data_IF_318389487446
#
_entry.id   IF_318389487446
#
_cell.length_a   1.000
_cell.length_b   1.000
_cell.length_c   1.000
_cell.angle_alpha   90.00
_cell.angle_beta   90.00
_cell.angle_gamma   90.00
#
_symmetry.space_group_name_H-M   'P 1'
#
loop_
_entity.id
_entity.type
_entity.pdbx_description
1 polymer ?
#
# COMPACT_ATOMS: atom_id res chain seq x y z
N UNK A 1 -9.19 -12.69 2.55
CA UNK A 1 -8.11 -12.84 0.63
C UNK A 1 -7.13 -12.54 1.48
N UNK A 2 -6.12 -13.64 0.48
CA UNK A 2 -4.87 -13.73 0.75
C UNK A 2 -4.12 -12.73 -0.29
N UNK A 3 -3.49 -11.96 0.56
CA UNK A 3 -2.60 -10.72 0.11
C UNK A 3 -1.23 -11.09 -0.42
N UNK A 4 -0.26 -10.82 -1.35
CA UNK A 4 1.04 -10.82 -1.58
C UNK A 4 1.25 -9.58 -1.85
N UNK A 5 2.43 -9.38 -0.84
CA UNK A 5 3.19 -7.54 -0.92
C UNK A 5 4.72 -7.83 -1.63
N UNK A 6 4.54 -7.28 -2.95
CA UNK A 6 5.93 -7.61 -3.84
C UNK A 6 7.01 -7.40 -3.44
N UNK A 7 8.14 -7.44 -4.06
CA UNK A 7 9.41 -7.37 -3.24
C UNK A 7 9.85 -5.79 -3.14
N UNK A 8 9.35 -5.02 -4.07
CA UNK A 8 9.48 -3.54 -3.63
C UNK A 8 8.37 -2.78 -2.20
N UNK A 9 7.72 -3.37 -1.68
CA UNK A 9 6.99 -3.01 -0.71
C UNK A 9 7.68 -3.22 0.53
N UNK A 10 7.95 -1.91 1.65
CA UNK A 10 9.33 -2.26 2.73
C UNK A 10 8.50 -3.13 3.95
N UNK A 11 9.31 -3.46 4.13
CA UNK A 11 9.09 -4.40 5.25
C UNK A 11 8.30 -3.79 6.98
N UNK A 12 9.19 -2.10 6.53
CA UNK A 12 7.94 -1.57 7.74
C UNK A 12 6.60 -1.37 7.47
N UNK A 13 6.80 -1.31 6.19
CA UNK A 13 5.18 -1.05 5.92
C UNK A 13 4.06 -2.33 6.17
N UNK A 14 4.41 -3.65 5.73
CA UNK A 14 4.30 -4.86 5.40
C UNK A 14 4.15 -4.96 7.61
N UNK A 15 5.14 -4.82 8.15
CA UNK A 15 4.57 -5.11 9.65
C UNK A 15 3.78 -4.03 10.34
N UNK A 16 3.28 -2.92 10.19
CA UNK A 16 2.52 -1.93 9.83
C UNK A 16 1.37 -2.46 9.72
N UNK A 17 0.72 -2.78 8.39
CA UNK A 17 -0.87 -3.30 8.00
C UNK A 17 -1.19 -4.52 8.82
N UNK A 18 0.03 -5.38 8.83
CA UNK A 18 -0.38 -6.58 9.61
C UNK A 18 -0.54 -6.32 11.12
N UNK A 19 -0.43 -5.59 11.06
CA UNK A 19 -0.74 -5.16 13.11
C UNK A 19 -2.64 -4.67 12.92
N UNK A 20 -3.11 -4.44 11.82
CA UNK A 20 -4.41 -3.65 11.91
C UNK A 20 -5.35 -4.24 10.89
N UNK A 21 -4.84 -4.87 9.69
CA UNK A 21 -5.32 -5.61 8.49
C UNK A 21 -6.00 -6.67 8.91
N UNK A 22 -7.32 -7.09 10.11
CA UNK A 22 -7.97 -8.06 10.03
C UNK A 22 -8.40 -8.83 9.12
N UNK A 23 -8.44 -10.14 9.10
CA UNK A 23 -9.42 -11.43 8.13
C UNK A 23 -8.53 -11.27 6.81
N UNK A 24 -7.76 -10.77 6.63
CA UNK A 24 -6.90 -11.17 5.60
C UNK A 24 -5.52 -11.70 5.81
N UNK A 25 -5.04 -12.51 5.27
CA UNK A 25 -3.60 -12.77 5.18
C UNK A 25 -2.95 -12.00 4.25
N UNK A 26 -2.06 -11.58 5.14
CA UNK A 26 -0.62 -10.46 4.37
C UNK A 26 0.73 -11.87 4.40
N UNK A 27 1.08 -11.66 3.22
CA UNK A 27 2.25 -12.62 3.17
C UNK A 27 2.97 -11.72 2.14
N UNK A 28 4.46 -11.07 2.72
CA UNK A 28 5.33 -10.66 2.14
C UNK A 28 6.07 -11.64 1.24
N UNK A 29 6.78 -11.66 -0.17
CA UNK A 29 7.64 -11.63 -0.96
C UNK A 29 8.71 -12.25 -0.48
N UNK A 30 9.81 -11.64 0.18
CA UNK A 30 10.63 -11.74 0.85
C UNK A 30 10.30 -12.78 2.11
N UNK A 31 9.78 -12.88 2.44
CA UNK A 31 8.99 -13.86 3.55
C UNK A 31 9.14 -15.42 2.83
N UNK A 32 8.70 -15.56 1.63
CA UNK A 32 8.93 -17.14 0.84
C UNK A 32 9.65 -17.55 0.26
N UNK A 33 10.12 -18.80 0.74
CA UNK A 33 11.40 -19.49 -0.37
C UNK A 33 11.44 -19.51 -1.42
N UNK A 34 12.39 -19.00 -1.90
CA UNK A 34 12.66 -18.89 -3.62
C UNK A 34 11.95 -17.71 -4.29
N UNK A 35 11.48 -17.15 -3.99
CA UNK A 35 10.27 -16.10 -4.46
C UNK A 35 11.02 -14.80 -5.09
N UNK A 36 11.91 -14.19 -4.12
CA UNK A 36 12.69 -13.15 -4.79
C UNK A 36 13.42 -13.08 -5.87
N UNK A 37 13.15 -11.22 -6.74
CA UNK A 37 13.93 -11.84 -8.10
C UNK A 37 13.10 -12.60 -9.34
N UNK A 38 11.93 -13.10 -8.81
CA UNK A 38 10.96 -14.17 -9.75
C UNK A 38 10.41 -12.78 -10.35
N UNK A 39 10.46 -12.67 -11.87
CA UNK A 39 10.01 -12.07 -12.96
C UNK A 39 8.52 -12.33 -12.48
N UNK A 40 7.58 -10.80 -13.02
CA UNK A 40 6.36 -10.72 -12.87
C UNK A 40 5.63 -12.24 -13.94
N UNK A 41 5.92 -12.20 -15.20
CA UNK A 41 5.45 -13.16 -15.58
C UNK A 41 5.73 -15.20 -15.14
N UNK A 42 6.12 -15.25 -14.37
CA UNK A 42 6.03 -16.14 -13.66
C UNK A 42 5.84 -16.34 -12.33
N UNK A 43 5.91 -14.96 -11.54
CA UNK A 43 5.49 -14.48 -10.36
C UNK A 43 3.60 -14.59 -10.20
N UNK A 44 2.69 -14.12 -10.89
CA UNK A 44 2.00 -14.48 -10.76
C UNK A 44 1.02 -15.67 -11.29
N UNK A 45 1.49 -16.68 -12.03
CA UNK A 45 0.92 -17.59 -12.04
C UNK A 45 1.27 -18.38 -10.91
N UNK A 46 2.44 -18.44 -10.38
CA UNK A 46 2.70 -18.87 -8.87
C UNK A 46 2.00 -18.62 -8.17
N UNK A 47 1.53 -17.45 -7.77
CA UNK A 47 0.81 -16.68 -6.57
C UNK A 47 -0.58 -16.92 -6.62
N UNK A 48 -1.28 -17.47 -7.49
CA UNK A 48 -2.68 -17.66 -8.27
C UNK A 48 -2.83 -18.93 -7.46
N UNK A 49 -1.63 -19.71 -8.27
CA UNK A 49 -1.44 -22.06 -7.78
C UNK A 49 -1.34 -21.60 -6.17
N UNK A 50 -0.73 -20.89 -5.69
CA UNK A 50 -1.04 -20.63 -4.13
C UNK A 50 -1.79 -20.08 -3.40
N UNK A 51 -2.81 -19.70 -4.05
CA UNK A 51 -4.31 -19.40 -3.50
C UNK A 51 -4.11 -17.94 -3.41
N UNK A 52 -3.15 -16.97 -3.78
CA UNK A 52 -2.82 -15.50 -3.74
C UNK A 52 -4.15 -14.74 -4.32
N UNK A 53 -5.06 -13.73 -4.01
CA UNK A 53 -6.30 -13.61 -4.69
C UNK A 53 -5.73 -11.64 -5.51
N UNK A 54 -4.93 -11.05 -4.33
CA UNK A 54 -4.51 -9.80 -4.41
C UNK A 54 -3.22 -9.54 -5.00
N UNK A 55 -2.45 -8.52 -5.67
CA UNK A 55 -0.96 -8.52 -5.12
C UNK A 55 -0.69 -7.07 -4.89
N UNK A 56 -0.22 -6.63 -4.15
CA UNK A 56 -0.19 -4.96 -3.72
C UNK A 56 1.75 -4.67 -4.02
N UNK A 57 1.58 -3.94 -4.99
CA UNK A 57 2.79 -3.28 -5.33
C UNK A 57 3.43 -1.78 -5.28
N UNK A 58 4.53 -1.29 -5.45
CA UNK A 58 4.66 0.58 -5.47
C UNK A 58 5.47 0.75 -6.66
N UNK A 59 5.08 -0.53 -7.90
CA UNK A 59 5.89 0.28 -9.06
C UNK A 59 4.65 0.56 -9.99
N UNK A 60 5.06 1.89 -10.47
CA UNK A 60 4.00 2.70 -10.50
C UNK A 60 4.31 2.60 -12.37
N UNK A 61 5.49 1.68 -12.81
CA UNK A 61 5.66 1.55 -14.18
C UNK A 61 5.35 0.42 -14.57
N UNK A 62 4.93 -0.54 -13.75
CA UNK A 62 4.70 -1.99 -14.16
C UNK A 62 3.39 -2.08 -15.44
N UNK A 63 1.96 -0.62 -14.91
CA UNK A 63 1.11 -1.34 -16.51
C UNK A 63 1.61 -0.43 -17.52
N UNK A 64 3.11 -0.19 -17.86
CA UNK A 64 3.32 0.33 -18.67
C UNK A 64 4.21 -0.36 -19.60
N UNK A 65 4.81 -1.85 -19.21
CA UNK A 65 5.26 -2.79 -19.47
C UNK A 65 4.25 -3.74 -19.84
N UNK A 66 4.55 -3.94 -21.58
CA UNK A 66 3.85 -5.24 -21.77
C UNK A 66 3.78 -6.55 -21.88
N UNK A 67 4.47 -6.95 -21.01
CA UNK A 67 4.89 -7.79 -20.92
C UNK A 67 3.73 -8.41 -19.23
N UNK A 68 4.40 -7.30 -18.52
CA UNK A 68 3.76 -7.53 -17.10
C UNK A 68 2.26 -7.25 -16.88
N UNK A 69 1.79 -6.43 -17.86
CA UNK A 69 0.19 -6.20 -17.89
C UNK A 69 0.12 -7.45 -18.33
N UNK A 70 0.10 -7.67 -19.51
CA UNK A 70 -0.30 -9.72 -20.08
C UNK A 70 -0.35 -10.26 -19.14
N UNK A 71 0.85 -10.49 -18.32
CA UNK A 71 1.12 -11.51 -17.62
C UNK A 71 -0.24 -11.16 -16.00
N UNK A 72 -0.33 -10.02 -15.67
CA UNK A 72 -1.06 -9.64 -14.84
C UNK A 72 -2.44 -9.83 -15.28
N UNK A 73 -2.91 -9.91 -16.30
CA UNK A 73 -3.97 -9.94 -16.92
C UNK A 73 -4.52 -11.41 -17.14
N UNK A 74 -3.39 -12.47 -17.62
CA UNK A 74 -3.63 -13.15 -17.71
C UNK A 74 -3.89 -14.35 -16.04
N UNK A 75 -3.25 -13.76 -15.35
CA UNK A 75 -3.44 -14.03 -13.92
C UNK A 75 -4.76 -14.27 -13.31
N UNK A 76 -5.61 -12.78 -13.41
CA UNK A 76 -6.57 -13.32 -13.05
C UNK A 76 -6.67 -11.94 -11.32
N UNK A 77 -5.03 -11.78 -11.04
CA UNK A 77 -5.21 -11.34 -9.76
C UNK A 77 -5.64 -10.12 -9.34
N UNK A 78 -6.10 -9.79 -8.55
CA UNK A 78 -6.18 -7.64 -8.50
C UNK A 78 -5.30 -7.31 -8.04
N UNK A 79 -4.73 -6.06 -8.72
CA UNK A 79 -3.50 -5.49 -7.91
C UNK A 79 -3.50 -4.24 -7.61
N UNK A 80 -3.17 -4.08 -6.46
CA UNK A 80 -3.11 -2.45 -5.78
C UNK A 80 -2.21 -1.98 -5.85
N UNK A 81 -1.80 -0.87 -6.45
CA UNK A 81 -0.95 0.22 -6.32
C UNK A 81 -1.19 1.27 -4.96
N UNK A 82 -0.06 1.83 -4.79
CA UNK A 82 -0.13 2.78 -3.73
C UNK A 82 1.57 3.83 -4.19
N UNK A 83 1.23 5.00 -4.20
CA UNK A 83 2.40 6.14 -4.43
C UNK A 83 3.30 6.07 -3.58
N UNK A 84 4.87 5.95 -4.22
CA UNK A 84 5.68 5.96 -3.11
C UNK A 84 6.24 6.91 -3.72
N UNK A 85 6.28 8.32 -3.85
CA UNK A 85 7.33 9.06 -4.39
C UNK A 85 8.07 10.22 -3.52
N UNK A 86 8.39 10.20 -2.56
CA UNK A 86 9.42 10.22 -1.60
C UNK A 86 10.19 9.46 -1.03
N UNK A 87 11.59 9.96 -0.70
CA UNK A 87 12.72 9.35 -0.23
C UNK A 87 12.40 8.88 1.79
N UNK A 88 12.92 8.21 2.05
CA UNK A 88 13.80 8.40 3.61
C UNK A 88 12.40 8.57 3.97
N UNK A 89 12.52 8.69 5.85
CA UNK A 89 11.38 8.37 6.69
C UNK A 89 10.06 8.96 6.62
N UNK A 90 9.93 10.66 5.76
CA UNK A 90 8.95 10.86 5.24
C UNK A 90 8.15 10.33 4.34
N UNK A 91 8.79 9.62 3.20
CA UNK A 91 8.32 8.58 2.35
C UNK A 91 7.77 7.28 2.63
N UNK A 92 8.60 6.67 3.61
CA UNK A 92 7.63 5.51 4.29
C UNK A 92 6.30 5.70 5.40
N UNK A 93 6.49 7.15 5.95
CA UNK A 93 5.67 7.36 6.58
C UNK A 93 4.40 7.24 6.02
N UNK A 94 4.63 8.54 4.23
CA UNK A 94 3.40 8.09 3.83
C UNK A 94 3.13 7.76 2.96
N UNK A 95 3.65 6.18 2.76
CA UNK A 95 3.44 4.89 2.03
C UNK A 95 2.79 4.32 3.33
N UNK A 96 2.76 4.15 4.52
CA UNK A 96 2.21 3.61 5.72
C UNK A 96 1.06 4.19 5.74
N UNK A 97 0.89 5.61 5.60
CA UNK A 97 -0.30 5.98 5.56
C UNK A 97 -1.45 5.82 4.69
N UNK A 98 -0.83 6.08 3.61
CA UNK A 98 -1.63 5.67 2.05
C UNK A 98 -2.24 4.46 2.69
N UNK A 99 -1.54 3.19 2.63
CA UNK A 99 -1.60 2.17 2.48
C UNK A 99 -2.75 1.74 3.88
N UNK A 100 -2.56 2.14 5.05
CA UNK A 100 -3.43 2.54 6.19
C UNK A 100 -4.96 2.27 5.97
N UNK A 101 -4.88 3.85 5.28
CA UNK A 101 -6.22 4.73 4.79
C UNK A 101 -6.48 3.94 3.72
N UNK A 102 -6.05 3.50 2.62
CA UNK A 102 -6.81 2.60 1.42
C UNK A 102 -6.85 1.48 1.45
N UNK A 103 -6.09 0.43 1.81
CA UNK A 103 -6.44 -0.86 2.12
C UNK A 103 -7.61 -1.48 2.35
N UNK A 104 -8.09 -1.01 3.67
CA UNK A 104 -9.37 -1.84 4.02
C UNK A 104 -10.39 -1.88 3.23
N UNK A 105 -11.08 -0.29 2.14
CA UNK A 105 -11.78 0.02 1.64
C UNK A 105 -11.36 -0.76 0.20
N UNK A 106 -10.27 -0.79 0.15
CA UNK A 106 -9.61 -1.66 -1.87
C UNK A 106 -10.36 -2.94 -0.98
N UNK A 107 -9.70 -4.05 -0.50
CA UNK A 107 -10.13 -5.01 0.28
C UNK A 107 -11.52 -5.28 0.42
N UNK A 108 -12.27 -4.66 0.91
CA UNK A 108 -13.85 -4.62 1.09
C UNK A 108 -14.42 -4.72 -0.57
N UNK A 109 -14.21 -4.00 -1.09
CA UNK A 109 -14.79 -3.87 -2.49
C UNK A 109 -14.27 -4.77 -3.56
N UNK A 110 -13.13 -5.79 -3.22
CA UNK A 110 -11.90 -6.86 -4.00
C UNK A 110 -13.31 -7.93 -3.51
N UNK A 111 -13.85 -7.76 -2.07
CA UNK A 111 -14.29 -8.95 -2.14
C UNK A 111 -15.58 -9.54 -2.75
N UNK A 112 -16.28 -8.32 -3.04
CA UNK A 112 -17.65 -8.70 -3.78
C UNK A 112 -17.20 -8.33 -5.32
N UNK A 113 -16.27 -8.48 -5.90
CA UNK A 113 -16.20 -8.37 -7.37
C UNK A 113 -16.27 -9.41 -7.77
N UNK A 114 -17.16 -9.26 -9.07
CA UNK A 114 -17.29 -10.25 -10.05
C UNK A 114 -16.02 -10.23 -10.90
N UNK A 115 -14.87 -9.88 -11.00
CA UNK A 115 -13.93 -10.17 -11.68
C UNK A 115 -12.80 -9.19 -11.32
N UNK A 116 -11.43 -8.98 -12.04
CA UNK A 116 -10.38 -8.46 -11.92
C UNK A 116 -10.71 -7.14 -11.70
N UNK A 117 -9.91 -6.56 -11.07
CA UNK A 117 -9.83 -5.17 -10.29
C UNK A 117 -8.06 -4.31 -10.07
N UNK A 118 -8.17 -3.54 -10.98
CA UNK A 118 -6.99 -2.81 -10.65
C UNK A 118 -7.48 -1.19 -10.06
N UNK A 119 -6.79 -1.33 -8.86
CA UNK A 119 -6.79 -0.17 -7.60
C UNK A 119 -5.65 0.38 -7.31
N UNK A 120 -6.09 1.96 -7.48
CA UNK A 120 -4.82 2.56 -7.18
C UNK A 120 -5.23 3.43 -5.95
N UNK A 121 -4.40 3.06 -5.00
CA UNK A 121 -4.28 3.84 -3.38
C UNK A 121 -3.66 5.56 -3.86
N UNK A 122 -4.97 6.50 -3.91
CA UNK A 122 -4.61 7.88 -3.50
C UNK A 122 -3.27 8.61 -2.40
N UNK A 123 -2.59 8.45 -2.82
CA UNK A 123 -1.45 9.07 -1.85
C UNK A 123 -2.32 9.83 -1.02
N UNK A 124 -1.50 10.52 0.51
CA UNK A 124 -1.50 11.32 1.47
C UNK A 124 -0.69 12.30 1.01
N UNK A 125 -1.77 13.96 1.19
CA UNK A 125 -0.60 14.87 0.49
C UNK A 125 0.48 15.40 1.30
N UNK A 126 1.29 15.16 0.96
CA UNK A 126 2.89 15.52 2.23
C UNK A 126 2.94 17.29 2.58
N UNK A 127 1.99 17.96 2.13
CA UNK A 127 1.99 19.15 2.40
C UNK A 127 2.02 19.58 3.79
N UNK A 128 2.96 20.32 4.20
CA UNK A 128 3.03 20.44 5.87
C UNK A 128 1.49 20.96 6.18
N UNK A 129 1.08 21.99 6.21
CA UNK A 129 -0.22 22.45 6.22
C UNK A 129 -1.46 21.24 6.14
N UNK A 130 -1.09 20.05 5.46
CA UNK A 130 -1.78 19.22 4.97
C UNK A 130 -1.66 17.89 6.53
N UNK A 131 -0.49 18.18 7.24
CA UNK A 131 0.22 17.34 8.06
C UNK A 131 -0.13 17.45 9.12
N UNK A 132 0.30 19.21 9.73
CA UNK A 132 0.24 19.69 11.40
C UNK A 132 -0.21 20.79 11.04
N UNK A 133 -0.97 21.66 12.21
CA UNK A 133 -1.30 22.78 12.73
C UNK A 133 -0.16 23.10 13.74
N UNK A 134 0.41 24.31 13.18
CA UNK A 134 1.23 25.29 14.68
C UNK A 134 0.04 25.88 14.94
N UNK A 135 0.27 26.35 16.49
CA UNK A 135 -0.34 27.36 17.18
C UNK A 135 0.80 27.67 17.21
N UNK A 136 1.05 29.21 17.49
CA UNK A 136 1.73 30.04 18.64
C UNK A 136 0.90 30.41 19.79
N UNK A 137 1.22 29.98 20.92
CA UNK A 137 0.00 30.63 21.63
C UNK A 137 0.26 32.41 22.19
N UNK A 138 1.39 32.54 22.13
CA UNK A 138 1.93 34.06 22.12
C UNK A 138 1.61 35.32 20.91
N UNK A 139 1.02 34.82 20.20
CA UNK A 139 0.86 35.27 19.28
C UNK A 139 -0.62 34.89 18.77
N UNK A 140 -1.42 33.88 18.91
CA UNK A 140 -2.56 33.44 18.44
C UNK A 140 -3.31 32.44 19.82
N UNK A 141 -3.08 32.65 20.92
CA UNK A 141 -3.66 31.65 22.15
C UNK A 141 -5.05 31.07 21.47
N UNK A 142 -5.23 29.58 21.80
CA UNK A 142 -6.55 29.07 21.94
C UNK A 142 -7.36 29.67 22.75
N UNK A 143 -8.89 29.53 22.80
CA UNK A 143 -10.00 30.29 23.55
C UNK A 143 -9.22 30.07 25.06
N UNK A 144 -9.32 28.84 25.78
CA UNK A 144 -9.07 28.78 27.01
C UNK A 144 -7.30 28.72 27.56
N UNK A 145 -6.81 29.43 26.96
CA UNK A 145 -4.83 29.16 27.33
C UNK A 145 -4.39 30.07 28.41
N UNK A 146 -4.29 29.39 29.07
CA UNK A 146 -4.32 30.36 31.16
C UNK A 146 -2.91 31.25 30.82
N UNK A 147 -3.36 32.29 31.38
CA UNK A 147 -2.89 33.62 31.83
C UNK A 147 -1.75 33.11 32.60
N UNK A 148 -0.12 32.96 32.21
CA UNK A 148 0.53 32.67 32.60
C UNK A 148 1.59 33.93 33.34
N UNK A 149 1.12 34.82 33.91
CA UNK A 149 1.61 35.97 34.70
C UNK A 149 2.72 35.33 35.85
#
# INVERSE_FOLDING_TARGET
>A
MRLLLDENVSRPLHQAIAAFVLGHEIVHLLDLDRWSGTRDENLYPRAVTEGFHVILTNDARQMQRPREVEAIAASGLHRIEYPHKHPGLVGIGLAIATVAAGLPTALALLVGANGQRLVTLRGIDPAPASRLRVVDPALAPPKYWPDLT
#
